data_IF_912252079388
#
_entry.id   IF_912252079388
#
_cell.length_a   1.000
_cell.length_b   1.000
_cell.length_c   1.000
_cell.angle_alpha   90.00
_cell.angle_beta   90.00
_cell.angle_gamma   90.00
#
_symmetry.space_group_name_H-M   'P 1'
#
loop_
_entity.id
_entity.type
_entity.pdbx_description
1 polymer ?
#
# COMPACT_ATOMS: atom_id res chain seq x y z
N UNK A 1 -25.64 -65.46 -1.90
CA UNK A 1 -26.43 -65.65 -3.11
C UNK A 1 -25.90 -64.50 -4.10
N UNK A 2 -25.11 -64.26 -5.14
CA UNK A 2 -25.18 -64.42 -6.55
C UNK A 2 -25.80 -62.79 -6.66
N UNK A 3 -25.10 -62.08 -7.48
CA UNK A 3 -24.22 -62.35 -9.01
C UNK A 3 -23.50 -60.45 -9.94
N UNK A 4 -22.38 -61.41 -10.35
CA UNK A 4 -21.28 -60.34 -11.04
C UNK A 4 -22.48 -59.90 -12.18
N UNK A 5 -22.34 -58.47 -12.84
CA UNK A 5 -21.54 -58.05 -14.21
C UNK A 5 -20.64 -57.28 -13.91
N UNK A 6 -19.12 -57.11 -14.62
CA UNK A 6 -18.67 -57.05 -15.54
C UNK A 6 -18.59 -55.66 -16.04
N UNK A 7 -17.17 -55.19 -16.08
CA UNK A 7 -16.26 -54.70 -17.34
C UNK A 7 -16.92 -53.62 -18.59
N UNK A 8 -16.62 -52.66 -18.58
CA UNK A 8 -16.19 -51.93 -20.01
C UNK A 8 -14.90 -50.67 -19.51
N UNK A 9 -13.50 -51.14 -20.30
CA UNK A 9 -12.20 -51.02 -20.87
C UNK A 9 -12.98 -49.88 -21.93
N UNK A 10 -12.11 -48.56 -21.64
CA UNK A 10 -11.77 -47.51 -22.89
C UNK A 10 -10.58 -47.50 -22.55
N UNK A 11 -10.02 -48.40 -24.30
CA UNK A 11 -8.37 -47.92 -23.79
C UNK A 11 -8.25 -47.13 -24.20
N UNK A 12 -7.69 -45.56 -24.09
CA UNK A 12 -7.55 -44.36 -25.38
C UNK A 12 -5.54 -44.57 -24.93
N UNK A 13 -5.21 -44.71 -26.47
CA UNK A 13 -3.97 -44.73 -26.65
C UNK A 13 -3.60 -43.50 -27.19
N UNK A 14 -1.79 -43.46 -25.98
CA UNK A 14 -0.96 -42.22 -26.57
C UNK A 14 -1.46 -41.55 -27.61
N UNK A 15 -0.99 -40.23 -26.91
CA UNK A 15 -0.75 -38.78 -27.75
C UNK A 15 0.03 -38.04 -26.69
N UNK A 16 1.67 -38.52 -26.50
CA UNK A 16 2.68 -37.89 -25.86
C UNK A 16 3.08 -36.74 -26.49
N UNK A 17 1.74 -35.95 -26.48
CA UNK A 17 2.55 -34.36 -26.60
C UNK A 17 3.70 -34.23 -25.69
N UNK A 18 5.15 -33.81 -26.11
CA UNK A 18 6.27 -33.89 -25.25
C UNK A 18 6.19 -32.09 -24.83
N UNK A 19 5.40 -31.99 -23.32
CA UNK A 19 5.68 -30.79 -22.79
C UNK A 19 6.69 -30.45 -22.37
N UNK A 20 7.94 -29.80 -23.49
CA UNK A 20 9.08 -29.05 -22.93
C UNK A 20 8.65 -28.56 -21.74
N UNK A 21 9.53 -28.88 -21.29
CA UNK A 21 9.51 -28.20 -19.44
C UNK A 21 10.04 -26.99 -20.04
N UNK A 22 8.81 -25.81 -19.73
CA UNK A 22 9.20 -24.07 -20.22
C UNK A 22 10.07 -23.82 -18.58
N UNK A 23 11.20 -24.15 -18.99
CA UNK A 23 11.90 -22.94 -17.86
C UNK A 23 11.37 -21.79 -17.70
N UNK A 24 10.63 -21.85 -17.01
CA UNK A 24 9.76 -20.12 -16.42
C UNK A 24 10.95 -20.39 -16.50
N UNK A 25 10.56 -18.39 -16.76
CA UNK A 25 12.14 -17.28 -16.57
C UNK A 25 11.55 -17.06 -15.37
N UNK A 26 13.35 -17.38 -14.56
CA UNK A 26 13.66 -17.24 -13.42
C UNK A 26 13.09 -15.49 -13.37
N UNK A 27 12.08 -15.22 -12.49
CA UNK A 27 11.67 -13.92 -12.04
C UNK A 27 12.95 -13.69 -11.06
N UNK A 28 13.72 -12.37 -11.51
CA UNK A 28 14.73 -11.53 -11.10
C UNK A 28 14.64 -11.50 -9.58
N UNK A 29 15.13 -12.63 -8.46
CA UNK A 29 15.04 -12.57 -7.51
C UNK A 29 15.17 -11.01 -6.48
N UNK A 30 14.00 -10.27 -6.51
CA UNK A 30 14.16 -9.03 -5.64
C UNK A 30 15.33 -9.59 -4.74
N UNK A 31 16.49 -8.33 -4.49
CA UNK A 31 17.58 -8.75 -3.92
C UNK A 31 17.27 -8.73 -2.38
N UNK A 32 17.29 -10.07 -1.38
CA UNK A 32 16.95 -10.03 -0.02
C UNK A 32 17.84 -9.32 0.82
N UNK A 33 17.17 -8.06 1.18
CA UNK A 33 18.14 -7.08 1.45
C UNK A 33 18.67 -7.54 2.87
N UNK A 34 19.45 -7.79 4.16
CA UNK A 34 19.86 -8.60 4.97
C UNK A 34 19.14 -7.01 5.92
N UNK A 35 17.98 -7.14 6.22
CA UNK A 35 17.85 -6.41 7.05
C UNK A 35 17.54 -6.90 8.76
N UNK A 36 18.89 -5.99 9.53
CA UNK A 36 19.08 -6.49 10.91
C UNK A 36 18.59 -5.39 11.96
N UNK A 37 18.19 -5.33 12.98
CA UNK A 37 17.66 -4.73 13.91
C UNK A 37 16.48 -3.83 13.20
N UNK A 38 16.45 -2.77 14.06
CA UNK A 38 14.58 -1.65 13.60
C UNK A 38 13.12 -2.56 15.08
N UNK A 39 12.48 -1.26 15.04
CA UNK A 39 11.68 -1.52 16.19
C UNK A 39 10.52 -1.80 15.49
N UNK A 40 9.68 -2.80 15.64
CA UNK A 40 8.58 -2.86 14.61
C UNK A 40 7.00 -2.89 15.79
N UNK A 41 6.07 -1.67 15.48
CA UNK A 41 5.17 -1.76 16.32
C UNK A 41 4.02 -2.14 15.53
N UNK A 42 2.77 -2.30 16.09
CA UNK A 42 1.29 -2.90 14.87
C UNK A 42 -0.20 -2.01 16.12
N UNK A 43 -1.05 -1.78 15.08
CA UNK A 43 -2.21 -2.25 15.78
C UNK A 43 -3.25 -2.86 15.22
N UNK A 44 -4.17 -3.02 15.80
CA UNK A 44 -5.91 -3.80 15.50
C UNK A 44 -6.98 -3.43 15.66
N UNK A 45 -7.39 -2.41 14.70
CA UNK A 45 -8.56 -2.19 15.35
C UNK A 45 -9.72 -2.92 16.21
N UNK A 46 -10.09 -4.21 15.76
CA UNK A 46 -10.99 -5.03 16.23
C UNK A 46 -10.74 -5.62 17.68
N UNK A 47 -8.93 -5.22 17.84
CA UNK A 47 -8.94 -5.80 19.15
C UNK A 47 -8.70 -4.39 19.94
N UNK A 48 -9.36 -3.68 20.10
CA UNK A 48 -9.29 -1.90 20.74
C UNK A 48 -8.11 -1.30 20.32
N UNK A 49 -7.56 -1.45 19.35
CA UNK A 49 -6.07 -0.83 19.44
C UNK A 49 -6.63 0.57 18.43
N UNK A 50 -5.82 1.39 18.43
CA UNK A 50 -5.99 3.10 17.64
C UNK A 50 -5.02 2.86 16.41
N UNK A 51 -4.91 2.13 15.22
CA UNK A 51 -4.17 2.43 13.72
C UNK A 51 -4.08 3.77 13.49
N UNK A 52 -5.34 4.47 13.97
CA UNK A 52 -5.15 6.15 13.65
C UNK A 52 -4.22 7.17 14.44
N UNK A 53 -3.90 6.60 15.65
CA UNK A 53 -2.95 7.84 16.09
C UNK A 53 -1.45 6.99 16.36
N UNK A 54 -1.61 5.74 15.93
CA UNK A 54 -0.40 5.05 15.48
C UNK A 54 0.25 6.18 14.53
N UNK A 55 -0.93 6.34 13.76
CA UNK A 55 -0.21 6.80 12.18
C UNK A 55 -0.25 8.13 12.34
N UNK A 56 -0.90 8.90 13.13
CA UNK A 56 -0.45 10.40 13.44
C UNK A 56 0.11 10.64 14.05
N UNK A 57 0.58 9.53 14.92
CA UNK A 57 2.15 9.56 15.61
C UNK A 57 2.74 10.03 14.74
N UNK A 58 3.17 9.05 14.09
CA UNK A 58 4.27 8.69 12.94
C UNK A 58 4.47 10.11 12.01
N UNK A 59 3.40 10.88 11.59
CA UNK A 59 3.20 11.81 10.56
C UNK A 59 3.50 13.15 11.50
N UNK A 60 2.97 13.07 12.38
CA UNK A 60 3.35 13.94 14.07
C UNK A 60 4.76 14.57 14.05
N UNK A 61 5.67 12.63 14.17
CA UNK A 61 7.03 12.91 14.69
C UNK A 61 7.88 13.49 12.95
N UNK A 62 7.29 13.28 11.94
CA UNK A 62 8.29 13.81 10.67
C UNK A 62 8.71 15.05 11.37
N UNK A 63 10.49 14.76 10.39
CA UNK A 63 10.61 16.72 10.23
C UNK A 63 11.08 17.02 8.62
N UNK A 64 11.71 16.02 7.83
CA UNK A 64 12.23 16.14 6.89
C UNK A 64 11.41 15.77 5.63
N UNK A 65 10.79 15.25 5.89
CA UNK A 65 9.68 14.37 4.13
C UNK A 65 8.43 13.51 4.67
N UNK A 66 7.59 13.50 4.04
CA UNK A 66 6.45 12.78 4.50
C UNK A 66 6.01 12.13 2.91
N UNK A 67 6.55 10.68 2.70
CA UNK A 67 5.62 10.60 1.45
C UNK A 67 4.30 9.68 1.91
N UNK A 68 3.47 9.96 0.89
CA UNK A 68 2.28 8.82 1.20
C UNK A 68 1.51 8.58 0.09
N UNK A 69 1.53 6.59 -0.15
CA UNK A 69 0.68 6.33 -1.10
C UNK A 69 -0.31 5.80 -0.93
N UNK A 70 -1.41 5.87 -0.64
CA UNK A 70 -2.82 5.97 0.38
C UNK A 70 -3.91 5.60 -0.95
N UNK A 71 -4.78 4.21 -1.00
CA UNK A 71 -5.59 4.29 -1.70
C UNK A 71 -6.81 5.25 -1.15
N UNK A 72 -7.39 4.59 0.12
CA UNK A 72 -8.48 5.73 0.05
C UNK A 72 -8.10 6.81 1.79
N UNK A 73 -8.23 7.76 1.34
CA UNK A 73 -8.27 8.88 2.13
C UNK A 73 -9.20 9.89 2.35
N UNK A 74 -10.04 9.47 3.87
CA UNK A 74 -10.74 10.54 3.63
C UNK A 74 -11.58 10.96 5.52
N UNK A 75 -10.58 10.09 6.18
CA UNK A 75 -10.53 10.32 7.73
C UNK A 75 -9.83 12.01 7.94
N UNK A 76 -10.91 12.45 8.65
CA UNK A 76 -10.41 14.27 8.75
C UNK A 76 -9.02 14.51 9.91
N UNK A 77 -9.11 13.56 10.92
CA UNK A 77 -7.91 13.68 11.66
C UNK A 77 -6.99 13.99 11.05
N UNK A 78 -6.32 12.35 10.15
CA UNK A 78 -5.07 11.92 9.48
C UNK A 78 -4.75 12.80 8.46
N UNK A 79 -6.28 13.90 7.67
CA UNK A 79 -5.68 15.28 6.90
C UNK A 79 -5.19 16.08 7.64
N UNK A 80 -5.18 15.97 9.03
CA UNK A 80 -5.51 17.60 9.65
C UNK A 80 -4.05 17.18 9.78
N UNK A 81 -3.41 16.06 10.44
CA UNK A 81 -2.12 15.85 10.84
C UNK A 81 -1.18 16.09 9.68
N UNK A 82 -1.50 15.50 8.69
CA UNK A 82 -1.14 15.64 7.14
C UNK A 82 -0.74 17.15 7.13
N UNK A 83 -1.60 17.61 7.10
CA UNK A 83 -1.85 19.56 6.77
C UNK A 83 -0.69 20.17 7.99
N UNK A 84 -0.70 19.71 9.14
CA UNK A 84 0.04 20.02 10.42
C UNK A 84 1.73 19.45 9.73
N UNK A 85 2.04 18.37 9.43
CA UNK A 85 3.47 18.04 8.87
C UNK A 85 4.09 19.02 7.76
N UNK A 86 2.99 19.43 6.61
CA UNK A 86 2.95 20.78 5.65
C UNK A 86 3.80 22.12 6.63
N UNK A 87 2.93 22.58 7.39
CA UNK A 87 3.19 23.76 8.24
C UNK A 87 4.09 23.99 8.69
N UNK A 88 4.47 22.42 9.48
CA UNK A 88 5.75 22.75 10.10
C UNK A 88 7.17 22.49 9.13
N UNK A 89 6.86 22.78 8.32
CA UNK A 89 7.86 22.91 6.71
C UNK A 89 8.30 21.27 6.17
N UNK A 90 7.58 20.14 6.72
CA UNK A 90 7.98 18.96 6.49
C UNK A 90 7.68 18.69 4.28
N UNK A 91 8.21 18.47 3.81
CA UNK A 91 8.46 18.11 2.28
C UNK A 91 7.26 17.03 2.19
N UNK A 92 6.12 17.34 2.00
CA UNK A 92 5.02 16.18 2.12
C UNK A 92 4.36 16.27 0.63
N UNK A 93 4.60 14.82 0.09
CA UNK A 93 3.92 14.21 -1.19
C UNK A 93 2.77 13.16 -0.90
N UNK A 94 2.13 12.77 -1.46
CA UNK A 94 0.66 12.20 -1.79
C UNK A 94 0.43 11.28 -3.53
N UNK A 95 0.34 10.41 -3.38
CA UNK A 95 -0.09 9.18 -4.27
C UNK A 95 -1.27 8.93 -4.26
N UNK A 96 -2.37 8.87 -4.81
CA UNK A 96 -3.15 8.22 -4.68
C UNK A 96 -3.74 7.38 -5.94
N UNK A 97 -5.01 6.25 -6.10
CA UNK A 97 -5.68 5.86 -6.98
C UNK A 97 -6.54 6.73 -7.74
N UNK A 98 -6.92 6.32 -9.42
CA UNK A 98 -8.04 7.75 -10.00
C UNK A 98 -8.85 7.41 -9.59
N UNK A 99 -9.26 5.96 -9.32
CA UNK A 99 -11.14 5.94 -9.36
C UNK A 99 -11.38 6.12 -8.05
N UNK A 100 -10.41 5.77 -6.89
CA UNK A 100 -10.88 5.74 -5.32
C UNK A 100 -11.07 7.68 -5.73
N UNK A 101 -10.01 8.29 -6.33
CA UNK A 101 -10.22 9.42 -6.02
C UNK A 101 -11.45 10.31 -6.71
N UNK A 102 -11.93 9.48 -7.56
CA UNK A 102 -13.49 10.16 -8.13
C UNK A 102 -14.66 10.21 -6.97
N UNK A 103 -14.54 9.36 -5.30
CA UNK A 103 -14.99 9.41 -4.73
C UNK A 103 -15.28 10.67 -3.89
N UNK A 104 -16.69 11.58 -3.95
CA UNK A 104 -17.02 12.61 -3.36
C UNK A 104 -16.20 13.17 -2.23
N UNK A 105 -15.78 12.42 -1.04
CA UNK A 105 -15.24 12.94 -0.16
C UNK A 105 -13.84 12.79 -0.46
N UNK A 106 -13.37 12.31 -0.98
CA UNK A 106 -11.82 11.87 -1.27
C UNK A 106 -11.71 13.06 -1.70
N UNK A 107 -12.19 13.41 -2.86
CA UNK A 107 -11.72 14.00 -4.13
C UNK A 107 -12.20 15.79 -3.05
N UNK A 108 -13.01 16.14 -2.36
CA UNK A 108 -12.75 17.37 -1.20
C UNK A 108 -11.45 17.05 -0.81
N UNK A 109 -11.11 15.97 0.23
CA UNK A 109 -10.31 16.20 1.05
C UNK A 109 -8.69 16.33 -0.32
N UNK A 110 -8.85 15.41 -1.62
CA UNK A 110 -7.02 16.10 -1.95
C UNK A 110 -7.69 17.31 -2.38
N UNK A 111 -8.57 18.03 -2.88
CA UNK A 111 -8.61 19.50 -2.99
C UNK A 111 -8.22 20.18 -1.85
N UNK A 112 -8.72 19.78 -0.83
CA UNK A 112 -8.33 20.44 1.03
C UNK A 112 -6.48 20.67 0.59
N UNK A 113 -5.83 19.28 0.21
CA UNK A 113 -4.19 19.07 0.70
C UNK A 113 -3.67 20.28 0.04
N UNK A 114 -4.14 19.63 -1.71
CA UNK A 114 -3.57 20.31 -2.66
C UNK A 114 -3.84 22.12 -2.60
N UNK A 115 -4.94 22.10 -1.71
CA UNK A 115 -4.58 24.24 -1.17
C UNK A 115 -3.77 24.64 -0.24
N UNK A 116 -3.40 22.98 0.32
CA UNK A 116 -2.58 23.26 1.49
C UNK A 116 -1.18 23.56 1.00
N UNK A 117 -0.76 23.70 -0.69
CA UNK A 117 0.38 23.23 -1.00
C UNK A 117 1.09 21.83 -0.99
N UNK A 118 0.15 20.91 -0.70
CA UNK A 118 0.94 19.63 -1.32
C UNK A 118 0.58 19.18 -2.29
N UNK A 119 1.62 18.63 -2.91
CA UNK A 119 1.46 17.80 -4.19
C UNK A 119 1.10 16.60 -4.26
N UNK A 120 0.32 16.23 -5.38
CA UNK A 120 -0.54 15.12 -5.25
C UNK A 120 -0.52 14.45 -6.42
N UNK A 121 -0.58 13.44 -6.61
CA UNK A 121 -0.19 12.37 -8.04
C UNK A 121 -1.59 11.31 -8.01
N UNK A 122 -2.16 11.20 -9.01
CA UNK A 122 -3.16 9.69 -9.01
C UNK A 122 -2.41 9.40 -9.74
N UNK A 123 -2.97 7.92 -9.86
CA UNK A 123 -1.96 6.53 -10.53
C UNK A 123 -3.61 6.14 -11.74
N UNK A 124 -2.99 6.34 -12.80
CA UNK A 124 -3.79 6.22 -13.70
C UNK A 124 -3.68 4.35 -14.78
N UNK A 125 -3.27 4.11 -14.63
CA UNK A 125 -3.14 2.40 -14.93
C UNK A 125 -4.31 1.72 -14.92
N UNK A 126 -4.29 0.86 -15.18
CA UNK A 126 -5.48 -0.36 -15.54
C UNK A 126 -5.72 -1.15 -14.26
N UNK A 127 -5.01 -1.03 -13.37
CA UNK A 127 -4.87 -1.32 -11.98
C UNK A 127 -5.54 -0.92 -10.98
N UNK A 128 -5.59 -1.12 -9.74
CA UNK A 128 -5.53 -0.37 -8.06
C UNK A 128 -4.33 0.00 -7.98
N UNK A 129 -3.79 1.13 -7.60
CA UNK A 129 -2.98 1.54 -6.26
C UNK A 129 -3.36 1.76 -5.26
N UNK A 130 -3.64 0.08 -4.78
CA UNK A 130 -4.07 -0.44 -3.70
C UNK A 130 -3.11 0.16 -2.27
N UNK A 131 -1.90 0.84 -2.14
CA UNK A 131 -1.03 0.75 -1.15
C UNK A 131 -1.85 2.01 0.31
N UNK A 132 -1.25 1.01 1.41
CA UNK A 132 -1.28 1.92 2.38
C UNK A 132 -0.47 2.15 3.21
N UNK A 133 0.56 3.27 2.11
CA UNK A 133 2.33 3.63 3.12
C UNK A 133 2.27 4.67 3.37
N UNK A 134 3.07 5.16 4.35
CA UNK A 134 3.45 6.13 4.68
C UNK A 134 4.55 6.15 5.07
N UNK A 135 6.15 7.28 4.54
CA UNK A 135 7.12 6.94 4.73
C UNK A 135 7.51 8.52 5.02
N UNK A 136 8.03 7.81 6.71
CA UNK A 136 8.27 9.58 7.21
C UNK A 136 10.50 9.74 7.76
N UNK A 137 10.78 10.26 7.08
CA UNK A 137 12.60 10.93 6.91
C UNK A 137 13.22 9.76 6.90
N UNK A 138 12.58 8.67 5.79
CA UNK A 138 13.52 7.96 5.06
C UNK A 138 14.11 6.64 6.33
N UNK A 139 13.21 6.51 7.20
CA UNK A 139 13.12 5.92 8.55
C UNK A 139 12.14 5.41 9.18
N UNK A 140 11.26 5.61 8.82
CA UNK A 140 9.96 4.97 9.55
C UNK A 140 9.13 4.97 8.34
N UNK A 141 8.45 3.41 8.37
CA UNK A 141 7.36 3.22 7.19
C UNK A 141 5.97 2.64 8.05
N UNK A 142 5.10 2.61 7.52
CA UNK A 142 3.63 2.44 7.71
C UNK A 142 3.01 1.54 6.67
N UNK A 143 2.61 0.12 6.97
CA UNK A 143 1.77 -0.30 5.85
C UNK A 143 0.90 -1.20 7.04
N UNK A 144 -0.19 -1.95 5.93
CA UNK A 144 -1.29 -2.66 6.19
C UNK A 144 -2.22 -2.68 5.55
N UNK A 145 -3.63 -3.46 5.71
CA UNK A 145 -4.61 -3.15 4.95
C UNK A 145 -5.20 -1.52 5.83
N UNK A 146 -4.79 -0.77 7.08
CA UNK A 146 -5.59 0.16 7.04
C UNK A 146 -5.36 1.66 6.35
N UNK A 147 -6.64 2.12 5.38
CA UNK A 147 -7.01 2.79 4.48
C UNK A 147 -7.20 4.49 5.69
N UNK A 148 -7.03 5.08 5.45
CA UNK A 148 -7.26 6.62 5.72
C UNK A 148 -8.51 7.00 5.97
N UNK A 149 -9.40 6.39 6.66
CA UNK A 149 -10.89 6.07 6.59
C UNK A 149 -11.53 5.92 7.82
N UNK A 150 -12.84 6.91 8.50
CA UNK A 150 -13.60 6.36 9.37
C UNK A 150 -13.72 4.84 9.63
N UNK A 151 -14.07 4.21 8.53
CA UNK A 151 -14.85 2.82 8.46
C UNK A 151 -13.58 1.81 9.17
N UNK A 152 -12.43 2.36 8.71
CA UNK A 152 -11.18 1.39 9.01
C UNK A 152 -10.48 1.80 10.80
N UNK A 153 -10.93 2.82 10.87
CA UNK A 153 -10.68 3.05 12.68
C UNK A 153 -11.59 2.12 13.12
N UNK A 154 -12.45 2.28 12.96
CA UNK A 154 -13.94 2.04 13.94
C UNK A 154 -14.98 0.74 13.87
N UNK A 155 -14.82 0.22 12.67
CA UNK A 155 -15.69 -0.72 11.65
C UNK A 155 -15.32 -1.64 11.52
N UNK A 156 -13.93 -1.65 10.48
CA UNK A 156 -13.74 -2.67 9.86
C UNK A 156 -11.95 -3.27 10.65
N UNK A 157 -12.26 -4.84 10.57
CA UNK A 157 -10.67 -5.57 10.63
C UNK A 157 -9.88 -4.97 10.03
N UNK A 158 -9.39 -4.04 10.05
CA UNK A 158 -7.69 -3.84 10.07
C UNK A 158 -6.68 -3.64 10.91
N UNK A 159 -5.84 -3.68 10.29
CA UNK A 159 -4.01 -3.63 10.36
C UNK A 159 -3.21 -2.47 10.27
N UNK A 160 -2.27 -1.86 11.28
CA UNK A 160 -1.64 -0.72 10.69
C UNK A 160 -0.32 -1.33 11.31
N UNK A 161 0.94 -1.31 10.82
CA UNK A 161 2.01 -1.68 11.03
C UNK A 161 3.41 -0.78 10.90
N UNK A 162 3.47 -0.35 12.03
CA UNK A 162 4.36 0.79 11.92
C UNK A 162 6.40 0.19 12.18
N UNK A 163 6.94 0.09 11.36
CA UNK A 163 8.48 -0.21 11.13
C UNK A 163 9.49 0.94 11.36
N UNK A 164 10.51 1.29 12.31
CA UNK A 164 11.34 1.94 12.18
C UNK A 164 12.55 1.16 12.04
N UNK A 165 13.17 0.94 10.60
CA UNK A 165 13.94 0.74 10.09
C UNK A 165 14.54 1.69 8.54
N UNK A 166 15.87 2.30 8.33
CA UNK A 166 16.20 3.07 7.69
C UNK A 166 16.27 2.01 6.07
N UNK A 167 16.69 0.99 6.30
CA UNK A 167 17.28 0.15 5.43
C UNK A 167 15.87 0.21 4.64
N UNK A 168 14.97 -0.75 5.22
CA UNK A 168 13.56 -1.00 4.98
C UNK A 168 12.99 0.76 4.24
N UNK A 169 12.69 1.41 5.00
CA UNK A 169 12.04 3.24 4.62
C UNK A 169 13.26 3.66 3.26
N UNK A 170 14.23 3.28 2.52
CA UNK A 170 15.06 4.00 1.95
C UNK A 170 14.30 3.03 1.18
N UNK A 171 14.91 1.80 0.74
CA UNK A 171 14.14 0.87 -0.42
C UNK A 171 12.71 1.11 -0.40
N UNK A 172 11.99 1.72 -0.14
CA UNK A 172 10.22 1.99 0.10
C UNK A 172 10.44 3.33 -0.65
N UNK A 173 11.06 4.26 0.01
CA UNK A 173 11.28 5.61 -0.46
C UNK A 173 11.42 5.94 -1.99
N UNK A 174 12.64 5.02 -2.37
CA UNK A 174 13.16 4.57 -4.07
C UNK A 174 11.78 4.22 -4.61
N UNK A 175 11.73 3.15 -4.37
CA UNK A 175 9.74 2.72 -4.90
C UNK A 175 8.97 4.05 -5.17
N UNK A 176 8.70 4.70 -3.83
CA UNK A 176 7.88 5.53 -3.70
C UNK A 176 8.64 6.56 -5.37
N UNK A 177 9.50 6.82 -4.82
CA UNK A 177 10.68 7.74 -5.92
C UNK A 177 10.09 7.73 -7.95
N UNK A 178 10.69 6.36 -7.55
CA UNK A 178 10.20 5.82 -9.27
C UNK A 178 8.47 6.32 -9.57
N UNK A 179 7.37 5.84 -8.55
CA UNK A 179 5.72 6.11 -8.40
C UNK A 179 5.92 7.75 -9.10
N UNK A 180 6.35 7.89 -7.81
CA UNK A 180 6.19 9.86 -8.40
C UNK A 180 6.91 10.56 -9.73
N UNK A 181 8.13 10.00 -9.77
CA UNK A 181 8.52 10.31 -11.31
C UNK A 181 8.19 9.59 -12.60
N UNK A 182 7.46 8.54 -12.43
CA UNK A 182 6.36 8.15 -13.60
C UNK A 182 5.60 9.09 -14.04
N UNK A 183 6.09 9.60 -15.45
CA UNK A 183 5.05 10.92 -16.14
C UNK A 183 4.16 10.38 -16.94
N UNK A 184 4.18 8.93 -16.91
CA UNK A 184 3.35 7.90 -18.32
C UNK A 184 2.10 7.57 -17.46
N UNK A 185 2.21 6.82 -15.90
CA UNK A 185 1.33 6.27 -15.44
C UNK A 185 0.71 7.51 -14.07
N UNK A 186 1.22 8.07 -13.65
CA UNK A 186 0.93 8.95 -12.78
C UNK A 186 1.06 10.83 -13.17
N UNK A 187 -0.24 10.99 -12.70
CA UNK A 187 -0.64 12.17 -13.66
C UNK A 187 -1.18 13.67 -12.06
N UNK A 188 -0.67 14.51 -12.20
CA UNK A 188 -1.27 15.75 -10.86
C UNK A 188 -2.33 15.83 -10.70
N UNK A 189 -2.58 15.70 -9.68
CA UNK A 189 -4.13 15.74 -9.66
C UNK A 189 -4.63 17.43 -9.34
#
# INVERSE_FOLDING_TARGET
MRKFALSSLILIAGLLVGYGSAVLPSVPNQAEAAVTGGVVDWAFTRAGQHPEQKLEDVIGSAKKNLDIAIYSLTKPDIVEAIKQAKQRGVAVRIITDEGEAQNRTQQDVLNTLKNAGIPIKVDTHSGLMHLKVTIADKSVVTTGSYNYSTAASTTNDEVLVVIRNSTIANAWDEQFDQMWNDSKNFKVW
#
